data_IF_661406001838
#
_entry.id   IF_661406001838
#
_cell.length_a   1.000
_cell.length_b   1.000
_cell.length_c   1.000
_cell.angle_alpha   90.00
_cell.angle_beta   90.00
_cell.angle_gamma   90.00
#
_symmetry.space_group_name_H-M   'P 1'
#
loop_
_entity.id
_entity.type
_entity.pdbx_description
1 polymer ?
#
# COMPACT_ATOMS: atom_id res chain seq x y z
N UNK A 1 -0.65 -25.13 3.08
CA UNK A 1 0.32 -24.22 3.50
C UNK A 1 -0.08 -23.54 4.89
N UNK A 2 -0.95 -23.33 5.86
CA UNK A 2 -0.78 -22.74 7.12
C UNK A 2 -0.21 -23.88 7.53
N UNK A 3 -0.28 -25.33 7.31
CA UNK A 3 0.25 -26.18 8.19
C UNK A 3 1.26 -26.41 8.21
N UNK A 4 2.48 -26.13 6.69
CA UNK A 4 3.67 -26.15 6.33
C UNK A 4 4.64 -25.26 6.45
N UNK A 5 3.67 -24.05 7.45
CA UNK A 5 4.26 -22.86 7.80
C UNK A 5 4.86 -23.23 9.32
N UNK A 6 3.27 -23.92 9.64
CA UNK A 6 3.22 -24.01 11.23
C UNK A 6 4.40 -25.24 11.69
N UNK A 7 4.55 -26.83 10.65
CA UNK A 7 5.52 -27.38 10.97
C UNK A 7 7.34 -26.86 10.18
N UNK A 8 7.27 -25.21 10.18
CA UNK A 8 8.32 -24.48 9.87
C UNK A 8 8.86 -23.91 10.90
N UNK A 9 7.62 -24.03 12.69
CA UNK A 9 8.35 -23.46 13.60
C UNK A 9 7.18 -22.05 13.81
N UNK A 10 6.70 -21.43 12.62
CA UNK A 10 6.19 -20.58 13.09
C UNK A 10 4.87 -20.44 13.54
N UNK A 11 4.49 -19.56 14.22
CA UNK A 11 3.62 -19.45 15.17
C UNK A 11 2.22 -18.27 14.95
N UNK A 12 3.22 -17.25 13.67
CA UNK A 12 2.14 -16.31 13.48
C UNK A 12 2.37 -15.70 12.18
N UNK A 13 1.18 -15.75 11.32
CA UNK A 13 1.80 -15.54 9.66
C UNK A 13 1.32 -13.52 9.54
N UNK A 14 1.37 -13.46 8.21
CA UNK A 14 0.84 -11.84 8.09
C UNK A 14 0.12 -12.16 6.25
N UNK A 15 -1.10 -12.42 6.34
CA UNK A 15 -2.25 -12.72 5.02
C UNK A 15 -1.89 -11.36 4.02
N UNK A 16 -1.18 -11.77 2.96
CA UNK A 16 -1.02 -10.95 2.08
C UNK A 16 -2.00 -9.97 1.18
N UNK A 17 -1.68 -9.24 0.24
CA UNK A 17 -2.60 -8.50 -0.79
C UNK A 17 -2.71 -9.75 -1.84
N UNK A 18 -2.56 -10.96 -1.68
CA UNK A 18 -2.74 -11.95 -2.91
C UNK A 18 -3.19 -13.25 -2.20
N UNK A 19 -3.81 -13.18 -0.72
CA UNK A 19 -5.15 -13.90 -0.56
C UNK A 19 -6.05 -13.87 -1.11
N UNK A 20 -6.68 -14.69 -1.91
CA UNK A 20 -7.74 -15.13 -2.52
C UNK A 20 -9.18 -15.50 -1.59
N UNK A 21 -10.37 -15.32 -2.31
CA UNK A 21 -11.21 -15.11 -1.15
C UNK A 21 -11.73 -16.99 -1.19
N UNK A 22 -11.57 -18.29 -1.77
CA UNK A 22 -11.91 -19.47 -1.70
C UNK A 22 -10.87 -19.87 -0.81
N UNK A 23 -9.95 -19.61 -0.03
CA UNK A 23 -9.04 -19.57 1.02
C UNK A 23 -9.58 -19.39 2.66
N UNK A 24 -10.39 -18.30 1.89
CA UNK A 24 -10.95 -17.71 3.56
C UNK A 24 -11.44 -18.68 4.73
N UNK A 25 -12.15 -19.46 4.30
CA UNK A 25 -12.88 -20.60 4.77
C UNK A 25 -11.86 -21.50 5.59
N UNK A 26 -10.36 -21.87 4.68
CA UNK A 26 -9.53 -22.97 5.73
C UNK A 26 -9.03 -21.96 6.30
N UNK A 27 -8.60 -20.23 5.98
CA UNK A 27 -7.76 -19.74 7.26
C UNK A 27 -8.59 -19.34 8.32
N UNK A 28 -9.88 -19.36 8.68
CA UNK A 28 -10.65 -19.33 9.57
C UNK A 28 -10.89 -20.07 10.26
N UNK A 29 -10.77 -21.42 9.84
CA UNK A 29 -10.68 -22.40 10.47
C UNK A 29 -9.41 -22.70 11.40
N UNK A 30 -7.90 -22.73 10.55
CA UNK A 30 -7.39 -22.58 11.11
C UNK A 30 -6.89 -21.50 12.29
N UNK A 31 -7.25 -20.81 11.91
CA UNK A 31 -7.41 -19.59 13.24
C UNK A 31 -8.14 -19.90 14.44
N UNK A 32 -9.32 -20.37 14.30
CA UNK A 32 -10.44 -21.03 15.17
C UNK A 32 -9.89 -22.18 16.01
N UNK A 33 -9.09 -23.52 15.21
CA UNK A 33 -8.83 -24.45 15.61
C UNK A 33 -7.15 -24.07 16.66
N UNK A 34 -7.04 -22.84 16.58
CA UNK A 34 -5.56 -22.35 17.51
C UNK A 34 -3.54 -23.02 16.75
N UNK A 35 -4.22 -23.36 15.05
CA UNK A 35 -3.31 -24.09 14.71
C UNK A 35 -2.27 -22.62 14.32
N UNK A 36 -2.85 -21.77 13.77
CA UNK A 36 -1.96 -20.27 13.31
C UNK A 36 -2.49 -19.09 13.72
N UNK A 37 -1.88 -18.04 14.80
CA UNK A 37 -2.22 -16.96 14.56
C UNK A 37 -1.84 -15.58 13.31
N UNK A 38 -2.87 -14.88 12.83
CA UNK A 38 -2.91 -13.70 12.24
C UNK A 38 -1.83 -12.03 12.95
N UNK A 39 -0.60 -12.17 12.52
CA UNK A 39 -0.19 -11.08 12.88
C UNK A 39 -0.23 -9.45 12.27
N UNK A 40 -0.87 -9.52 11.32
CA UNK A 40 -1.45 -8.65 10.42
C UNK A 40 -2.10 -8.95 9.05
N UNK A 41 -3.01 -8.53 8.58
CA UNK A 41 -3.09 -8.66 6.98
C UNK A 41 -2.58 -7.17 6.08
N UNK A 42 -2.59 -7.56 4.79
CA UNK A 42 -2.48 -6.48 3.59
C UNK A 42 -3.64 -5.93 2.99
N UNK A 43 -3.97 -4.73 2.66
CA UNK A 43 -4.86 -4.29 2.02
C UNK A 43 -4.43 -4.56 0.27
N UNK A 44 -5.27 -5.59 -0.65
CA UNK A 44 -6.68 -5.96 -0.26
C UNK A 44 -6.84 -7.06 0.18
N UNK A 45 -6.93 -7.98 1.38
CA UNK A 45 -6.99 -9.11 1.93
C UNK A 45 -8.19 -8.99 2.41
N UNK A 46 -9.22 -10.13 1.99
CA UNK A 46 -9.05 -10.92 1.13
C UNK A 46 -9.28 -9.98 -0.62
N UNK A 47 -8.86 -10.78 -1.30
CA UNK A 47 -8.67 -9.88 -2.65
C UNK A 47 -10.48 -9.67 -3.08
N UNK A 48 -10.63 -8.56 -3.93
CA UNK A 48 -11.84 -8.15 -4.33
C UNK A 48 -12.64 -9.58 -5.24
N UNK A 49 -13.31 -9.76 -5.59
CA UNK A 49 -13.96 -10.88 -6.49
C UNK A 49 -13.77 -10.41 -7.79
N UNK A 50 -13.17 -11.14 -8.48
CA UNK A 50 -12.79 -11.67 -10.21
C UNK A 50 -11.37 -10.96 -10.05
N UNK A 51 -11.11 -10.83 -9.28
CA UNK A 51 -9.32 -10.54 -9.22
C UNK A 51 -8.40 -11.20 -9.10
N UNK A 52 -7.46 -12.48 -9.58
CA UNK A 52 -7.10 -13.91 -9.99
C UNK A 52 -5.69 -13.36 -9.37
N UNK A 53 -4.87 -11.76 -9.16
CA UNK A 53 -3.51 -11.39 -9.02
C UNK A 53 -3.63 -10.68 -7.56
N UNK A 54 -2.09 -10.90 -7.18
CA UNK A 54 -2.13 -9.40 -6.50
C UNK A 54 -2.20 -8.07 -6.69
N UNK A 55 -3.23 -7.63 -6.13
CA UNK A 55 -3.99 -5.77 -7.34
C UNK A 55 -3.79 -4.81 -5.56
N UNK A 56 -2.21 -5.39 -5.05
CA UNK A 56 -2.15 -3.93 -3.90
C UNK A 56 -2.98 -2.76 -4.25
N UNK A 57 -2.65 -2.08 -5.50
CA UNK A 57 -2.98 -0.91 -5.74
C UNK A 57 -4.47 -0.85 -6.67
N UNK A 58 -5.01 -1.77 -6.39
CA UNK A 58 -5.98 -1.77 -7.52
C UNK A 58 -7.18 -0.39 -7.50
N UNK A 59 -7.17 0.10 -6.28
CA UNK A 59 -7.88 1.28 -5.91
C UNK A 59 -7.22 2.38 -5.51
N UNK A 60 -6.96 3.14 -5.37
CA UNK A 60 -5.83 3.91 -4.28
C UNK A 60 -6.61 5.09 -3.84
N UNK A 61 -6.11 5.69 -2.27
CA UNK A 61 -6.77 6.39 -1.51
C UNK A 61 -6.39 7.97 -2.50
N UNK A 62 -5.25 8.35 -2.74
CA UNK A 62 -4.64 9.42 -3.36
C UNK A 62 -5.21 10.05 -4.46
N UNK A 63 -6.44 9.21 -4.76
CA UNK A 63 -7.68 9.75 -6.29
C UNK A 63 -8.52 10.47 -5.57
N UNK A 64 -8.60 11.69 -5.98
CA UNK A 64 -9.76 12.44 -5.76
C UNK A 64 -11.15 12.06 -6.77
N UNK A 65 -11.05 10.95 -7.94
CA UNK A 65 -12.14 11.10 -8.15
C UNK A 65 -13.18 10.09 -7.67
N UNK A 66 -14.62 11.04 -7.40
CA UNK A 66 -15.51 9.98 -6.09
C UNK A 66 -15.63 8.80 -6.38
N UNK A 67 -16.07 8.44 -7.58
CA UNK A 67 -16.02 7.08 -8.04
C UNK A 67 -15.25 6.07 -7.42
N UNK A 68 -13.94 6.12 -7.91
CA UNK A 68 -12.77 5.52 -7.36
C UNK A 68 -12.36 5.33 -6.21
N UNK A 69 -12.77 6.67 -5.43
CA UNK A 69 -12.69 6.84 -3.90
C UNK A 69 -13.52 6.23 -2.74
N UNK A 70 -14.46 6.39 -3.81
CA UNK A 70 -15.56 5.23 -2.75
C UNK A 70 -15.76 3.93 -3.15
N UNK A 71 -14.90 3.33 -4.31
CA UNK A 71 -14.56 1.87 -4.39
C UNK A 71 -13.27 1.71 -3.58
N UNK A 72 -12.43 2.36 -3.54
CA UNK A 72 -11.42 2.54 -2.31
C UNK A 72 -12.16 2.10 -1.26
N UNK A 73 -12.96 3.24 -0.39
CA UNK A 73 -13.44 2.90 0.68
C UNK A 73 -14.32 1.73 1.03
N UNK A 74 -14.48 1.38 0.03
CA UNK A 74 -15.59 0.22 0.22
C UNK A 74 -14.93 -1.43 0.47
N UNK A 75 -13.46 -1.13 -0.25
CA UNK A 75 -12.61 -2.46 -0.40
C UNK A 75 -11.63 -2.35 0.91
N UNK A 76 -10.88 -1.21 1.50
CA UNK A 76 -10.63 -0.93 2.55
C UNK A 76 -11.27 -1.30 3.88
N UNK A 77 -12.37 -0.94 3.73
CA UNK A 77 -13.45 -1.55 5.31
C UNK A 77 -13.54 -3.20 5.10
N UNK A 78 -13.74 -3.94 4.01
CA UNK A 78 -13.86 -5.07 4.41
C UNK A 78 -12.49 -5.62 5.10
N UNK A 79 -11.68 -5.33 4.50
CA UNK A 79 -10.17 -5.92 5.15
C UNK A 79 -9.79 -5.54 6.61
N UNK A 80 -10.43 -4.57 6.80
CA UNK A 80 -10.59 -4.03 8.40
C UNK A 80 -11.40 -4.89 8.83
N UNK A 81 -12.25 -5.72 8.57
CA UNK A 81 -13.47 -6.35 9.21
C UNK A 81 -13.00 -8.21 9.30
N UNK A 82 -12.18 -8.30 8.16
CA UNK A 82 -11.61 -9.46 8.12
C UNK A 82 -10.30 -10.04 8.77
N UNK A 83 -9.37 -8.46 8.92
CA UNK A 83 -8.48 -8.21 10.12
C UNK A 83 -8.95 -8.44 11.46
N UNK A 84 -9.93 -7.98 11.64
CA UNK A 84 -10.26 -7.92 12.81
C UNK A 84 -11.09 -9.48 13.35
N UNK A 85 -11.86 -9.99 12.41
CA UNK A 85 -12.15 -11.39 12.39
C UNK A 85 -11.39 -12.50 12.45
N UNK A 86 -10.23 -12.67 11.83
CA UNK A 86 -9.09 -13.47 12.10
C UNK A 86 -7.86 -12.94 13.55
N UNK A 87 -8.19 -12.12 14.28
CA UNK A 87 -7.73 -11.62 15.18
C UNK A 87 -5.98 -10.51 15.09
N UNK A 88 -6.29 -10.64 13.76
CA UNK A 88 -5.06 -9.28 13.40
C UNK A 88 -5.36 -8.03 14.01
N UNK A 89 -4.54 -7.25 14.93
CA UNK A 89 -4.04 -6.16 15.02
C UNK A 89 -3.74 -4.91 14.33
N UNK A 90 -3.41 -5.65 13.37
CA UNK A 90 -2.85 -4.26 12.20
C UNK A 90 -3.53 -5.13 10.29
N UNK A 91 -3.58 -3.85 9.91
CA UNK A 91 -3.90 -3.80 8.32
C UNK A 91 -2.90 -3.07 7.80
N UNK A 92 -1.91 -3.51 7.20
CA UNK A 92 -1.22 -2.57 6.08
C UNK A 92 -1.49 -2.08 4.81
N UNK A 93 -1.34 -0.98 4.62
CA UNK A 93 -1.86 -0.28 3.16
C UNK A 93 -0.81 0.58 2.71
N UNK A 94 -1.11 0.19 1.31
CA UNK A 94 -0.48 1.32 0.33
C UNK A 94 -1.52 2.81 0.33
N UNK A 95 -0.38 4.22 0.65
CA UNK A 95 -1.07 5.15 0.04
C UNK A 95 -1.21 5.80 -0.96
N UNK A 96 -1.50 4.74 -2.08
CA UNK A 96 -1.30 4.98 -3.68
C UNK A 96 0.32 6.14 -4.10
N UNK A 97 -0.49 6.65 -5.34
CA UNK A 97 0.73 7.25 -6.11
C UNK A 97 0.01 8.46 -6.68
N UNK A 98 1.01 9.37 -7.57
CA UNK A 98 1.07 10.46 -8.25
C UNK A 98 0.81 10.39 -9.25
N UNK A 99 -0.27 10.70 -10.06
CA UNK A 99 -0.58 10.00 -11.58
C UNK A 99 0.02 11.57 -12.39
N UNK A 100 0.54 10.64 -13.64
CA UNK A 100 0.97 11.58 -14.66
C UNK A 100 -0.04 11.39 -15.75
N UNK A 101 -0.67 11.91 -16.63
CA UNK A 101 -1.61 11.06 -17.58
C UNK A 101 -0.93 11.64 -19.02
N UNK A 102 -0.61 12.58 -19.01
CA UNK A 102 0.32 12.92 -20.52
C UNK A 102 2.09 13.02 -20.39
N UNK A 103 2.52 13.19 -19.50
CA UNK A 103 4.14 12.97 -19.57
C UNK A 103 4.66 12.40 -18.10
N UNK A 104 4.79 10.76 -18.34
CA UNK A 104 5.35 10.49 -16.79
C UNK A 104 6.72 10.76 -16.99
N UNK A 105 7.53 11.26 -15.66
CA UNK A 105 8.46 11.81 -15.71
C UNK A 105 9.64 10.12 -15.94
N UNK A 106 9.18 9.45 -15.52
CA UNK A 106 9.44 8.33 -14.98
C UNK A 106 10.48 7.69 -16.38
N UNK A 107 9.02 7.75 -17.47
CA UNK A 107 9.62 7.22 -18.57
C UNK A 107 10.61 7.83 -19.61
N UNK A 108 10.73 9.16 -18.72
CA UNK A 108 12.17 9.64 -19.39
C UNK A 108 13.39 9.19 -19.05
N UNK A 109 13.58 9.00 -17.85
CA UNK A 109 14.57 8.91 -16.58
C UNK A 109 14.95 7.56 -17.45
N UNK A 110 13.97 6.55 -17.17
CA UNK A 110 13.99 4.88 -17.70
C UNK A 110 14.50 4.46 -18.97
N UNK A 111 13.68 5.41 -20.31
CA UNK A 111 14.70 6.25 -21.50
C UNK A 111 15.82 5.88 -21.70
N UNK A 112 16.46 7.00 -20.70
CA UNK A 112 17.85 7.48 -20.89
C UNK A 112 18.94 6.63 -20.11
N UNK A 113 18.11 5.72 -19.06
CA UNK A 113 19.16 4.67 -18.60
C UNK A 113 19.28 3.51 -19.58
N UNK A 114 17.95 3.42 -20.54
CA UNK A 114 18.63 2.54 -21.51
C UNK A 114 18.93 2.69 -22.81
N UNK A 115 19.12 4.28 -23.06
CA UNK A 115 20.05 4.49 -24.11
C UNK A 115 21.94 4.79 -23.80
N UNK A 116 22.05 4.62 -22.21
CA UNK A 116 23.02 5.00 -21.90
C UNK A 116 23.21 3.67 -20.77
N UNK A 117 23.74 2.57 -21.05
CA UNK A 117 23.59 1.43 -20.55
C UNK A 117 25.01 1.31 -19.73
N UNK A 118 25.96 2.25 -20.11
CA UNK A 118 27.31 2.14 -19.40
C UNK A 118 27.48 3.11 -18.77
N UNK A 119 26.92 4.57 -18.24
CA UNK A 119 26.88 5.59 -17.22
C UNK A 119 27.04 5.12 -16.12
N UNK A 120 27.34 5.71 -15.24
CA UNK A 120 27.63 5.80 -13.69
C UNK A 120 26.28 6.58 -13.24
N UNK A 121 25.20 6.41 -12.83
CA UNK A 121 24.26 7.12 -12.73
C UNK A 121 24.13 8.24 -11.41
N UNK A 122 25.48 7.98 -10.77
CA UNK A 122 26.10 9.00 -10.10
C UNK A 122 26.83 10.21 -10.08
N UNK A 123 27.36 9.84 -11.30
CA UNK A 123 28.27 11.13 -11.47
C UNK A 123 28.26 11.61 -13.33
N UNK A 124 27.16 10.98 -13.80
CA UNK A 124 26.80 11.30 -15.01
C UNK A 124 25.50 12.42 -15.17
N UNK A 125 26.03 13.65 -15.71
CA UNK A 125 25.08 15.06 -15.63
C UNK A 125 23.77 14.89 -16.50
N UNK A 126 24.13 14.22 -17.45
CA UNK A 126 22.38 13.99 -18.52
C UNK A 126 21.40 13.41 -17.66
N UNK A 127 22.00 12.98 -17.16
CA UNK A 127 21.26 11.92 -16.19
C UNK A 127 20.57 12.25 -15.01
N UNK A 128 21.67 13.30 -13.92
CA UNK A 128 21.03 14.12 -13.39
C UNK A 128 20.13 15.22 -13.53
N UNK A 129 20.50 15.64 -14.27
CA UNK A 129 19.38 16.91 -15.11
C UNK A 129 18.23 16.37 -15.19
N UNK A 130 18.11 14.69 -16.00
CA UNK A 130 16.34 14.64 -15.91
C UNK A 130 16.32 13.98 -15.23
N UNK A 131 16.24 13.27 -13.91
CA UNK A 131 15.74 13.12 -12.91
C UNK A 131 15.79 14.07 -12.04
N UNK A 132 16.74 15.22 -11.29
CA UNK A 132 16.04 16.90 -10.78
C UNK A 132 14.77 16.97 -11.47
N UNK A 133 14.60 17.30 -12.89
CA UNK A 133 13.31 17.80 -13.73
C UNK A 133 11.77 16.59 -13.01
N UNK A 134 12.43 15.42 -13.22
CA UNK A 134 11.28 14.37 -13.08
C UNK A 134 10.99 14.58 -11.13
N UNK A 135 12.08 14.27 -10.56
CA UNK A 135 11.95 14.79 -9.08
C UNK A 135 10.94 16.18 -8.58
N UNK A 136 11.18 17.20 -9.39
CA UNK A 136 10.57 18.53 -9.19
C UNK A 136 9.60 18.48 -9.84
N UNK A 137 8.75 17.98 -10.86
CA UNK A 137 7.17 17.65 -11.09
C UNK A 137 6.60 16.84 -10.33
N UNK A 138 7.17 15.95 -10.41
CA UNK A 138 6.79 14.46 -8.66
C UNK A 138 6.53 15.61 -7.50
N UNK A 139 7.39 16.44 -7.29
CA UNK A 139 7.20 17.18 -5.75
C UNK A 139 5.83 18.53 -6.05
N UNK A 140 6.17 18.84 -7.08
CA UNK A 140 5.35 19.65 -7.62
C UNK A 140 3.41 19.41 -7.19
N UNK A 141 3.06 18.24 -7.86
CA UNK A 141 2.21 17.07 -7.68
C UNK A 141 1.75 16.73 -6.24
N UNK A 142 2.57 16.31 -5.21
CA UNK A 142 2.43 15.46 -4.61
C UNK A 142 1.20 15.86 -3.20
N UNK A 143 1.93 17.72 -2.84
CA UNK A 143 0.00 18.59 -1.96
C UNK A 143 -1.18 17.55 -2.26
N UNK A 144 -1.25 18.04 -3.56
CA UNK A 144 -2.36 17.57 -4.16
C UNK A 144 -2.89 16.06 -4.13
N UNK A 145 -2.50 15.40 -4.18
CA UNK A 145 -2.69 13.61 -3.85
C UNK A 145 -2.32 13.54 -2.23
N UNK A 146 -1.39 14.23 -1.62
CA UNK A 146 -1.16 14.00 -0.41
C UNK A 146 -2.66 14.43 0.51
N UNK A 147 -3.24 15.54 0.39
CA UNK A 147 -4.04 15.75 1.12
C UNK A 147 -5.52 15.04 1.02
N UNK A 148 -5.84 14.50 0.00
CA UNK A 148 -6.37 13.52 -0.70
C UNK A 148 -6.37 11.91 0.04
N UNK A 149 -4.79 11.53 0.07
CA UNK A 149 -4.70 10.21 1.14
C UNK A 149 -5.05 11.00 2.55
N UNK A 150 -4.86 11.84 3.18
CA UNK A 150 -4.87 11.98 4.22
C UNK A 150 -6.46 12.11 4.72
N UNK A 151 -7.32 12.54 3.92
CA UNK A 151 -8.64 12.78 3.63
C UNK A 151 -9.32 11.54 3.94
N UNK A 152 -8.51 9.88 3.06
CA UNK A 152 -8.97 9.00 2.75
C UNK A 152 -8.78 8.37 4.00
N UNK A 153 -7.13 8.26 4.54
CA UNK A 153 -6.80 7.82 5.59
C UNK A 153 -7.72 8.05 7.19
N UNK A 154 -8.12 9.39 7.67
CA UNK A 154 -8.66 9.76 8.27
C UNK A 154 -10.05 9.24 8.06
N UNK A 155 -10.86 9.20 7.17
CA UNK A 155 -12.22 8.01 6.89
C UNK A 155 -12.26 6.66 7.54
N UNK A 156 -11.54 6.13 7.30
CA UNK A 156 -11.09 4.76 7.36
C UNK A 156 -10.90 4.28 8.74
N UNK A 157 -9.57 5.52 9.46
CA UNK A 157 -8.80 5.38 10.64
C UNK A 157 -10.38 5.23 11.55
N UNK A 158 -11.12 5.56 12.25
CA UNK A 158 -11.96 5.60 12.88
C UNK A 158 -12.47 4.50 12.74
N UNK A 159 -13.30 3.95 11.27
CA UNK A 159 -13.45 2.75 11.29
C UNK A 159 -12.69 1.24 11.63
N UNK A 160 -11.63 2.11 11.34
CA UNK A 160 -10.40 0.61 11.70
C UNK A 160 -10.11 0.27 13.35
N UNK A 161 -10.33 1.41 13.97
CA UNK A 161 -10.03 1.38 15.72
C UNK A 161 -11.27 1.05 16.41
N UNK A 162 -12.49 1.69 15.63
CA UNK A 162 -13.73 0.52 15.97
C UNK A 162 -13.79 -0.44 15.68
N UNK A 163 -13.26 -1.66 15.27
CA UNK A 163 -12.80 -2.98 15.05
C UNK A 163 -11.56 -3.41 15.73
N UNK A 164 -11.28 -2.54 16.25
CA UNK A 164 -9.86 -2.98 17.36
C UNK A 164 -8.53 -3.07 16.32
N UNK A 165 -8.38 -2.25 14.92
CA UNK A 165 -7.42 -2.82 14.12
C UNK A 165 -6.48 -1.32 13.63
N UNK A 166 -5.18 -1.21 13.86
CA UNK A 166 -4.60 -0.27 13.75
C UNK A 166 -4.19 0.01 11.84
N UNK A 167 -4.10 0.31 11.38
CA UNK A 167 -3.50 0.98 9.56
C UNK A 167 -2.04 0.66 9.91
N UNK A 168 -1.24 0.08 9.17
CA UNK A 168 -0.07 0.37 8.50
C UNK A 168 0.24 0.55 7.70
N UNK A 169 0.95 1.87 7.33
CA UNK A 169 1.22 2.72 6.40
C UNK A 169 2.66 2.06 5.85
N UNK A 170 2.60 1.77 4.32
CA UNK A 170 3.92 0.73 3.54
C UNK A 170 4.29 1.90 2.83
N UNK A 171 5.60 2.21 2.77
CA UNK A 171 6.12 2.65 1.50
C UNK A 171 6.47 2.12 0.49
N UNK A 172 6.27 2.37 -0.72
CA UNK A 172 6.89 1.23 -1.94
C UNK A 172 7.92 1.62 -3.01
N UNK A 173 8.23 1.01 -3.69
CA UNK A 173 9.80 0.94 -4.22
C UNK A 173 9.25 2.00 -5.49
N UNK A 174 8.23 2.09 -6.25
CA UNK A 174 8.27 3.12 -7.17
C UNK A 174 8.42 4.38 -7.29
N UNK A 175 9.36 5.22 -7.98
CA UNK A 175 9.65 6.80 -8.02
C UNK A 175 7.94 7.38 -7.54
N UNK A 176 6.98 7.24 -8.39
CA UNK A 176 5.80 8.07 -8.05
C UNK A 176 4.68 7.53 -6.48
N UNK A 177 4.96 6.92 -6.12
CA UNK A 177 4.50 6.02 -5.10
C UNK A 177 4.50 6.99 -3.43
N UNK A 178 3.66 6.92 -2.86
CA UNK A 178 3.64 7.92 -1.76
C UNK A 178 3.15 6.93 -0.38
N UNK A 179 3.93 7.51 0.71
CA UNK A 179 4.95 8.60 0.90
C UNK A 179 6.24 8.92 0.06
N UNK A 180 7.06 9.62 -0.35
CA UNK A 180 8.38 9.74 -0.53
C UNK A 180 9.05 9.45 0.45
N UNK A 181 10.90 9.22 0.35
CA UNK A 181 11.28 8.95 1.51
C UNK A 181 11.72 10.04 2.90
N UNK A 182 11.64 11.37 2.21
CA UNK A 182 12.03 12.42 2.26
C UNK A 182 11.06 12.94 3.12
N UNK A 183 9.81 12.51 2.92
CA UNK A 183 8.32 13.27 3.85
C UNK A 183 7.82 12.18 4.53
N UNK A 184 8.44 10.76 4.80
CA UNK A 184 7.55 9.99 5.14
C UNK A 184 7.77 10.24 6.48
N UNK A 185 9.10 10.70 7.58
CA UNK A 185 9.15 10.96 8.78
C UNK A 185 8.02 11.94 9.16
N UNK A 186 8.17 13.14 8.22
CA UNK A 186 6.93 14.24 8.75
C UNK A 186 5.48 13.92 8.95
N UNK A 187 5.35 12.84 7.85
CA UNK A 187 3.74 11.90 7.81
C UNK A 187 4.13 11.10 8.86
N UNK A 188 4.89 10.51 9.37
CA UNK A 188 4.29 9.30 11.06
C UNK A 188 4.12 10.82 11.73
N UNK A 189 4.95 11.86 11.99
CA UNK A 189 4.68 12.85 13.15
C UNK A 189 3.31 12.89 12.94
N UNK A 190 3.02 13.27 12.27
CA UNK A 190 1.72 14.13 12.02
C UNK A 190 0.13 13.03 12.38
N UNK A 191 0.28 12.06 12.19
CA UNK A 191 -0.43 10.83 12.46
C UNK A 191 -0.25 10.35 13.91
N UNK A 192 0.93 10.68 14.62
CA UNK A 192 1.29 10.23 16.11
C UNK A 192 0.69 11.26 16.92
N UNK A 193 -0.27 12.21 16.59
CA UNK A 193 -1.00 13.05 17.44
C UNK A 193 -1.97 12.82 18.02
N UNK A 194 -2.49 11.47 18.53
CA UNK A 194 -3.95 11.11 18.51
C UNK A 194 -3.63 9.58 19.71
N UNK A 195 -2.59 8.73 19.67
CA UNK A 195 -2.27 7.83 20.03
C UNK A 195 -2.36 6.62 19.08
#
# INVERSE_FOLDING_TARGET
MLAEIKALGFDYVELSHGTKIVLLEGILRAVEEGMMKISSTHNFCPLPMGITHSAPNLFEPSVSATQEHAQWLRHTKRPIEFSARVGATAMVTHLGSVHFFWSNPVRKVKRYLRANPEIDPATDEGYRKILTKACNKLRNRIPAYWEQVQASLEEVRAYALEKGVMLGCENREKFQELPVDADYAEFIKGLDKDG
#
